data_IF_165980879618
#
_entry.id   IF_165980879618
#
_cell.length_a   1.000
_cell.length_b   1.000
_cell.length_c   1.000
_cell.angle_alpha   90.00
_cell.angle_beta   90.00
_cell.angle_gamma   90.00
#
_symmetry.space_group_name_H-M   'P 1'
#
loop_
_entity.id
_entity.type
_entity.pdbx_description
1 polymer ?
#
# COMPACT_ATOMS: atom_id res chain seq x y z
N UNK A 1 2.55 22.85 1.30
CA UNK A 1 1.95 21.56 1.98
C UNK A 1 3.46 20.61 1.77
N UNK A 2 4.19 20.59 2.73
CA UNK A 2 5.40 20.20 1.98
C UNK A 2 5.41 19.12 3.18
N UNK A 3 5.27 17.81 2.94
CA UNK A 3 4.75 16.50 3.38
C UNK A 3 6.29 15.66 3.29
N UNK A 4 6.92 14.58 4.14
CA UNK A 4 8.00 14.36 4.25
C UNK A 4 7.35 12.28 4.58
N UNK A 5 8.41 11.75 3.88
CA UNK A 5 8.06 10.26 4.92
C UNK A 5 9.68 10.26 5.65
N UNK A 6 9.83 9.55 7.02
CA UNK A 6 10.82 9.10 7.59
C UNK A 6 10.41 8.06 8.47
N UNK A 7 11.43 7.50 9.07
CA UNK A 7 11.42 6.09 9.62
C UNK A 7 11.99 5.92 11.25
N UNK A 8 11.12 5.48 11.70
CA UNK A 8 11.28 5.61 13.37
C UNK A 8 12.09 4.73 13.71
N UNK A 9 12.36 4.38 14.95
CA UNK A 9 13.48 4.22 15.57
C UNK A 9 12.78 2.33 15.78
N UNK A 10 11.66 2.10 15.22
CA UNK A 10 11.59 0.48 15.37
C UNK A 10 11.37 0.10 13.82
N UNK A 11 11.85 0.66 12.93
CA UNK A 11 12.00 0.55 11.52
C UNK A 11 10.96 1.09 10.90
N UNK A 12 9.23 1.59 11.23
CA UNK A 12 8.35 1.59 10.58
C UNK A 12 8.32 3.05 9.62
N UNK A 13 7.94 3.39 8.91
CA UNK A 13 7.40 4.21 7.92
C UNK A 13 6.75 5.36 8.24
N UNK A 14 6.43 6.62 8.12
CA UNK A 14 5.43 7.21 8.94
C UNK A 14 5.14 8.65 7.51
N UNK A 15 4.08 9.05 7.82
CA UNK A 15 3.98 10.66 6.44
C UNK A 15 3.68 11.60 7.45
N UNK A 16 4.71 12.52 7.36
CA UNK A 16 4.40 13.76 7.91
C UNK A 16 3.89 14.50 7.20
N UNK A 17 3.02 15.12 8.16
CA UNK A 17 2.71 16.51 7.40
C UNK A 17 3.13 17.43 8.72
N UNK A 18 3.83 18.81 8.13
CA UNK A 18 3.88 20.02 8.41
C UNK A 18 3.24 20.86 8.18
N UNK A 19 2.26 21.72 9.16
CA UNK A 19 1.20 22.65 9.20
C UNK A 19 2.06 23.28 9.70
N UNK A 20 2.06 25.06 9.01
CA UNK A 20 3.06 26.14 9.49
C UNK A 20 2.31 26.67 10.98
N UNK A 21 1.10 26.61 11.58
CA UNK A 21 0.17 27.72 12.94
C UNK A 21 0.26 26.73 13.74
N UNK A 22 0.17 25.08 13.56
CA UNK A 22 -0.67 23.97 14.32
C UNK A 22 -0.19 22.69 14.60
N UNK A 23 0.74 22.65 15.07
CA UNK A 23 1.68 21.51 15.46
C UNK A 23 1.67 21.14 14.46
N UNK A 24 2.65 19.74 15.12
CA UNK A 24 3.05 18.50 14.07
C UNK A 24 1.87 17.78 14.49
N UNK A 25 1.00 17.00 13.49
CA UNK A 25 -0.14 16.20 13.31
C UNK A 25 0.69 14.92 13.15
N UNK A 26 1.28 14.00 13.84
CA UNK A 26 1.96 12.73 13.60
C UNK A 26 0.19 12.25 13.90
N UNK A 27 -0.47 11.54 12.44
CA UNK A 27 -0.95 10.92 12.31
C UNK A 27 -0.13 9.20 12.79
N UNK A 28 0.41 8.66 14.06
CA UNK A 28 0.31 7.48 14.77
C UNK A 28 -0.60 6.79 14.61
N UNK A 29 -0.51 6.18 13.24
CA UNK A 29 -1.22 5.21 12.54
C UNK A 29 -1.78 5.48 10.63
N UNK A 30 -1.05 6.54 10.60
CA UNK A 30 -0.72 6.20 8.58
C UNK A 30 0.33 5.57 8.87
N UNK A 31 0.69 4.31 9.72
CA UNK A 31 -0.31 2.89 9.43
C UNK A 31 0.38 2.22 8.17
N UNK A 32 1.32 1.39 8.55
CA UNK A 32 2.42 0.41 7.07
C UNK A 32 0.98 0.21 6.42
N UNK A 33 -0.39 -0.27 6.61
CA UNK A 33 -0.94 -0.32 5.61
C UNK A 33 -1.34 0.48 4.30
N UNK A 34 -0.96 1.81 4.70
CA UNK A 34 -1.12 2.72 3.54
C UNK A 34 0.23 2.66 2.64
N UNK A 35 1.07 2.33 3.34
CA UNK A 35 2.60 2.05 2.94
C UNK A 35 2.20 0.71 1.19
N UNK A 36 1.73 -0.41 2.20
CA UNK A 36 1.30 -1.00 1.42
C UNK A 36 0.39 -1.00 0.16
N UNK A 37 -0.32 0.13 0.00
CA UNK A 37 -1.31 0.68 -0.54
C UNK A 37 -0.47 1.34 -1.91
N UNK A 38 0.18 2.61 -1.38
CA UNK A 38 1.65 3.34 -1.67
C UNK A 38 1.98 2.25 -2.81
N UNK A 39 2.68 1.05 -2.45
CA UNK A 39 3.66 0.49 -2.93
C UNK A 39 3.20 -0.44 -4.30
N UNK A 40 1.43 -0.83 -4.04
CA UNK A 40 1.40 -1.58 -4.73
C UNK A 40 0.41 -0.61 -5.87
N UNK A 41 0.39 0.68 -5.82
CA UNK A 41 -0.22 1.70 -6.66
C UNK A 41 1.16 1.87 -7.45
N UNK A 42 2.21 2.04 -7.20
CA UNK A 42 3.52 2.43 -7.48
C UNK A 42 3.78 1.36 -8.65
N UNK A 43 3.91 0.11 -8.03
CA UNK A 43 4.34 -1.31 -9.03
C UNK A 43 3.14 -1.05 -10.05
N UNK A 44 1.50 -1.17 -9.67
CA UNK A 44 0.93 -0.82 -10.91
C UNK A 44 1.00 -0.09 -11.78
N UNK A 45 1.37 0.99 -11.69
CA UNK A 45 1.67 2.14 -12.47
C UNK A 45 2.96 2.31 -13.34
N UNK A 46 4.40 1.65 -12.65
CA UNK A 46 5.21 1.70 -13.38
C UNK A 46 5.18 0.20 -14.06
N UNK A 47 4.26 -0.66 -13.94
CA UNK A 47 4.22 -2.22 -15.16
C UNK A 47 3.73 -1.43 -16.23
N UNK A 48 4.44 -2.01 -17.19
CA UNK A 48 3.79 -1.85 -18.58
C UNK A 48 3.10 -2.91 -19.41
N UNK A 49 2.26 -2.88 -20.15
CA UNK A 49 1.19 -4.43 -20.40
C UNK A 49 2.27 -5.61 -21.24
N UNK A 50 1.89 -6.74 -20.46
CA UNK A 50 2.47 -8.14 -20.52
C UNK A 50 3.76 -8.35 -19.24
N UNK A 51 4.18 -6.81 -18.69
CA UNK A 51 5.17 -7.18 -17.31
C UNK A 51 4.32 -8.34 -16.41
N UNK A 52 5.30 -8.82 -15.77
CA UNK A 52 4.60 -9.54 -14.35
C UNK A 52 5.19 -8.83 -13.35
N UNK A 53 3.87 -8.35 -12.28
CA UNK A 53 4.07 -8.29 -11.01
C UNK A 53 3.53 -8.97 -10.00
N UNK A 54 5.05 -8.98 -9.02
CA UNK A 54 4.48 -10.28 -7.87
C UNK A 54 4.69 -9.76 -6.52
N UNK A 55 3.77 -9.62 -5.77
CA UNK A 55 3.39 -8.95 -4.42
C UNK A 55 3.30 -10.39 -3.63
N UNK A 56 3.99 -9.78 -2.19
CA UNK A 56 4.48 -11.03 -0.87
C UNK A 56 3.57 -10.22 -0.01
N UNK A 57 2.53 -10.65 0.58
CA UNK A 57 1.83 -10.55 1.65
C UNK A 57 1.44 -9.15 1.59
N UNK A 58 0.21 -9.23 0.69
CA UNK A 58 -0.39 -7.32 0.64
C UNK A 58 -1.62 -7.39 1.53
N UNK A 59 -1.51 -7.96 2.31
CA UNK A 59 -2.52 -7.68 3.52
C UNK A 59 -2.16 -7.24 4.94
N UNK A 60 -0.69 -7.17 4.66
CA UNK A 60 0.40 -6.89 5.68
C UNK A 60 -0.14 -5.23 6.33
N UNK A 61 -0.65 -4.97 7.82
CA UNK A 61 -1.34 -3.88 8.33
C UNK A 61 -2.21 -3.20 7.48
N UNK A 62 -3.30 -3.74 6.49
CA UNK A 62 -4.16 -3.68 5.90
C UNK A 62 -5.44 -3.82 6.48
N UNK A 63 -6.34 -3.35 6.59
CA UNK A 63 -8.04 -3.38 7.08
C UNK A 63 -8.55 -3.95 5.88
N UNK A 64 -9.60 -5.30 6.52
CA UNK A 64 -10.15 -6.54 5.52
C UNK A 64 -10.85 -5.60 4.91
N UNK A 65 -11.74 -4.70 4.70
CA UNK A 65 -12.17 -3.75 3.51
C UNK A 65 -11.40 -3.16 2.51
N UNK A 66 -9.69 -2.84 2.94
CA UNK A 66 -8.92 -2.31 2.16
C UNK A 66 -8.47 -3.65 0.86
N UNK A 67 -8.24 -4.68 1.96
CA UNK A 67 -7.82 -5.79 1.12
C UNK A 67 -8.51 -6.35 0.32
N UNK A 68 -9.83 -6.45 0.15
CA UNK A 68 -10.87 -6.92 -0.66
C UNK A 68 -10.73 -5.21 -2.24
N UNK A 69 -10.70 -4.04 -1.76
CA UNK A 69 -10.60 -3.21 -3.07
C UNK A 69 -8.90 -3.56 -3.57
N UNK A 70 -8.24 -3.37 -2.91
CA UNK A 70 -6.70 -4.17 -3.76
C UNK A 70 -6.95 -4.91 -4.26
N UNK A 71 -7.90 -6.50 -3.84
CA UNK A 71 -7.47 -7.44 -4.66
C UNK A 71 -8.32 -7.23 -6.39
N UNK A 72 -9.96 -6.12 -6.06
CA UNK A 72 -10.25 -6.10 -7.03
C UNK A 72 -9.89 -5.40 -8.10
N UNK A 73 -8.61 -3.99 -7.68
CA UNK A 73 -7.86 -3.52 -8.40
C UNK A 73 -6.66 -4.64 -9.07
N UNK A 74 -6.39 -5.71 -8.48
CA UNK A 74 -5.16 -6.07 -8.92
C UNK A 74 -5.87 -7.15 -10.22
N UNK A 75 -7.46 -7.50 -9.65
CA UNK A 75 -7.87 -8.50 -10.91
C UNK A 75 -7.97 -7.87 -12.31
N UNK A 76 -8.42 -6.18 -11.80
CA UNK A 76 -8.37 -5.27 -13.07
C UNK A 76 -7.36 -5.25 -13.87
N UNK A 77 -6.45 -5.29 -13.28
CA UNK A 77 -5.10 -4.78 -14.13
C UNK A 77 -4.40 -6.48 -14.52
N UNK A 78 -5.00 -7.56 -13.98
CA UNK A 78 -4.44 -8.67 -14.33
C UNK A 78 -5.29 -8.97 -15.71
N UNK A 79 -6.10 -7.97 -16.22
CA UNK A 79 -6.10 -8.57 -17.65
C UNK A 79 -5.67 -8.06 -18.87
N UNK A 80 -4.70 -7.02 -18.28
CA UNK A 80 -3.44 -6.56 -19.05
C UNK A 80 -1.74 -6.84 -18.40
N UNK A 81 -1.89 -7.64 -17.25
CA UNK A 81 -0.81 -8.04 -16.88
C UNK A 81 -0.75 -9.06 -16.14
N UNK A 82 0.61 -9.67 -15.99
CA UNK A 82 0.14 -11.32 -14.77
C UNK A 82 0.77 -10.51 -13.59
N UNK A 83 -0.12 -10.63 -12.81
CA UNK A 83 -0.45 -10.62 -11.13
C UNK A 83 -0.25 -12.42 -10.25
N UNK A 84 0.81 -12.16 -9.66
CA UNK A 84 1.21 -13.07 -8.88
C UNK A 84 1.22 -12.65 -7.56
N UNK A 85 -0.02 -13.52 -6.21
CA UNK A 85 -0.03 -12.97 -5.13
C UNK A 85 0.13 -13.66 -3.74
N UNK A 86 1.10 -13.64 -3.34
CA UNK A 86 1.32 -14.38 -2.07
C UNK A 86 0.28 -14.08 -0.89
N UNK A 87 -0.54 -14.41 -0.19
CA UNK A 87 -1.40 -14.32 0.81
C UNK A 87 -1.60 -15.04 2.06
N UNK A 88 -1.65 -14.88 2.91
CA UNK A 88 -1.69 -15.82 4.16
C UNK A 88 -3.33 -15.38 4.82
N UNK A 89 -3.78 -13.81 3.95
CA UNK A 89 -5.80 -13.55 4.37
C UNK A 89 -6.39 -14.45 3.62
N UNK A 90 -7.42 -15.02 3.97
CA UNK A 90 -8.63 -15.48 3.59
C UNK A 90 -9.45 -14.48 2.69
N UNK A 91 -9.22 -13.27 3.08
CA UNK A 91 -9.64 -11.84 2.43
C UNK A 91 -9.54 -11.90 1.07
N UNK A 92 -8.79 -12.00 0.43
CA UNK A 92 -8.24 -12.09 -0.64
C UNK A 92 -8.42 -12.93 -2.11
N UNK A 93 -9.34 -14.30 -1.19
CA UNK A 93 -9.41 -15.52 -1.63
C UNK A 93 -10.71 -15.94 -1.28
N UNK A 94 -12.04 -15.56 -0.10
CA UNK A 94 -13.31 -15.15 -0.24
C UNK A 94 -14.09 -14.35 -0.59
#
# INVERSE_FOLDING_TARGET
MEWYIDQNDNGNYFLAFQHYKSGVHTREGIGDGIWSIFTIADALYDAEKGDTIVIDEPELSLHPQYQKRVMNLLMEESANKQVIISTHSPYFIS
#
